data_IF_761093149475
#
_entry.id   IF_761093149475
#
_cell.length_a   1.000
_cell.length_b   1.000
_cell.length_c   1.000
_cell.angle_alpha   90.00
_cell.angle_beta   90.00
_cell.angle_gamma   90.00
#
_symmetry.space_group_name_H-M   'P 1'
#
loop_
_entity.id
_entity.type
_entity.pdbx_description
1 polymer ?
#
# COMPACT_ATOMS: atom_id res chain seq x y z
N UNK A 1 7.53 -21.95 56.96
CA UNK A 1 7.52 -20.72 56.08
C UNK A 1 7.92 -21.05 54.70
N UNK A 2 7.83 -22.30 54.90
CA UNK A 2 8.15 -22.79 52.94
C UNK A 2 6.99 -23.89 52.83
N UNK A 3 5.82 -24.38 53.49
CA UNK A 3 4.81 -25.12 53.47
C UNK A 3 3.51 -24.40 52.62
N UNK A 4 3.90 -22.67 52.99
CA UNK A 4 2.13 -22.24 52.69
C UNK A 4 2.44 -21.69 51.48
N UNK A 5 3.70 -21.28 50.61
CA UNK A 5 3.77 -20.99 49.35
C UNK A 5 3.46 -22.03 48.16
N UNK A 6 3.48 -23.53 48.90
CA UNK A 6 3.10 -24.47 47.56
C UNK A 6 1.99 -24.80 47.82
N UNK A 7 1.15 -24.15 48.47
CA UNK A 7 -0.28 -24.74 48.44
C UNK A 7 -1.38 -23.56 47.60
N UNK A 8 -0.53 -22.76 47.10
CA UNK A 8 -1.61 -21.63 46.28
C UNK A 8 -1.74 -22.40 44.47
N UNK A 9 -0.78 -22.81 44.24
CA UNK A 9 -0.48 -23.10 43.37
C UNK A 9 -1.13 -23.83 42.04
N UNK A 10 -2.23 -24.76 42.69
CA UNK A 10 -2.88 -25.95 42.74
C UNK A 10 -4.05 -25.81 41.97
N UNK A 11 -4.96 -24.55 42.79
CA UNK A 11 -6.48 -24.03 42.74
C UNK A 11 -6.93 -23.33 41.04
N UNK A 12 -5.75 -23.10 40.28
CA UNK A 12 -6.39 -22.68 39.00
C UNK A 12 -7.05 -23.70 38.20
N UNK A 13 -7.99 -23.75 37.62
CA UNK A 13 -8.59 -25.10 36.69
C UNK A 13 -7.62 -24.32 35.71
N UNK A 14 -7.42 -25.73 34.76
CA UNK A 14 -6.82 -25.72 33.68
C UNK A 14 -7.24 -24.84 32.42
N UNK A 15 -8.61 -24.40 32.45
CA UNK A 15 -9.63 -23.58 31.10
C UNK A 15 -9.17 -21.90 32.32
N UNK A 16 -8.50 -21.87 33.09
CA UNK A 16 -8.62 -20.22 33.62
C UNK A 16 -7.04 -20.14 33.32
N UNK A 17 -5.97 -21.04 33.33
CA UNK A 17 -4.31 -20.75 32.93
C UNK A 17 -4.66 -20.58 31.33
N UNK A 18 -5.11 -21.77 30.88
CA UNK A 18 -5.57 -21.50 29.37
C UNK A 18 -6.00 -19.67 28.62
N UNK A 19 -7.17 -19.49 29.52
CA UNK A 19 -7.82 -17.93 29.74
C UNK A 19 -6.85 -17.02 29.98
N UNK A 20 -6.20 -17.12 30.97
CA UNK A 20 -5.07 -15.99 31.31
C UNK A 20 -4.12 -15.99 30.33
N UNK A 21 -3.70 -17.20 29.88
CA UNK A 21 -2.26 -17.28 28.80
C UNK A 21 -3.12 -16.42 27.77
N UNK A 22 -4.23 -16.52 26.95
CA UNK A 22 -4.86 -16.14 26.07
C UNK A 22 -5.01 -14.27 26.12
N UNK A 23 -5.30 -14.01 27.32
CA UNK A 23 -5.54 -12.59 27.43
C UNK A 23 -4.44 -11.87 27.97
N UNK A 24 -2.99 -12.62 28.13
CA UNK A 24 -1.70 -12.05 28.17
C UNK A 24 -0.92 -12.14 27.08
N UNK A 25 -1.46 -12.34 26.25
CA UNK A 25 -0.44 -12.66 24.47
C UNK A 25 -0.67 -11.41 23.66
N UNK A 26 -2.26 -11.05 23.96
CA UNK A 26 -2.01 -10.31 22.67
C UNK A 26 -2.81 -8.57 22.82
N UNK A 27 -1.45 -7.77 22.99
CA UNK A 27 -1.58 -6.66 23.25
C UNK A 27 -1.46 -6.02 21.70
N UNK A 28 -2.21 -4.75 21.65
CA UNK A 28 -2.35 -4.12 20.07
C UNK A 28 -1.06 -4.19 19.21
N UNK A 29 0.00 -3.50 20.27
CA UNK A 29 1.06 -3.73 19.37
C UNK A 29 1.71 -5.09 19.09
N UNK A 30 1.31 -6.35 19.52
CA UNK A 30 1.79 -7.54 18.70
C UNK A 30 0.83 -8.12 17.83
N UNK A 31 -0.37 -7.48 17.56
CA UNK A 31 -1.29 -7.76 16.57
C UNK A 31 -0.62 -7.20 15.59
N UNK A 32 -0.27 -5.74 15.57
CA UNK A 32 0.01 -4.87 14.51
C UNK A 32 1.64 -5.42 14.10
N UNK A 33 2.21 -6.43 14.57
CA UNK A 33 3.31 -7.00 14.36
C UNK A 33 3.04 -8.00 14.05
N UNK A 34 2.27 -8.77 14.29
CA UNK A 34 2.32 -10.24 13.62
C UNK A 34 2.08 -10.44 12.02
N UNK A 35 2.99 -11.45 11.66
CA UNK A 35 3.57 -12.34 10.43
C UNK A 35 2.38 -12.26 9.71
N UNK A 36 0.91 -13.07 10.37
CA UNK A 36 0.10 -13.39 9.26
C UNK A 36 -1.19 -11.98 9.01
N UNK A 37 -0.79 -10.72 9.79
CA UNK A 37 -1.40 -9.87 9.69
C UNK A 37 -0.77 -9.26 8.18
N UNK A 38 0.63 -8.84 8.28
CA UNK A 38 1.34 -8.25 7.04
C UNK A 38 0.89 -9.23 6.46
N UNK A 39 1.02 -10.56 6.28
CA UNK A 39 0.38 -11.44 4.77
C UNK A 39 -0.38 -10.76 4.35
N UNK A 40 -1.87 -10.95 5.48
CA UNK A 40 -2.77 -10.51 5.06
C UNK A 40 -2.60 -8.68 3.94
N UNK A 41 -2.54 -8.15 4.99
CA UNK A 41 -1.88 -6.65 4.28
C UNK A 41 -1.52 -6.72 2.66
N UNK A 42 -0.94 -7.47 2.48
CA UNK A 42 -0.08 -7.56 1.19
C UNK A 42 -0.66 -8.06 0.45
N UNK A 43 -1.43 -9.45 1.00
CA UNK A 43 -2.67 -10.17 -0.24
C UNK A 43 -3.20 -8.74 -0.55
N UNK A 44 -3.88 -7.83 0.20
CA UNK A 44 -5.16 -7.21 0.33
C UNK A 44 -4.23 -6.37 -1.28
N UNK A 45 -3.76 -5.64 -0.50
CA UNK A 45 -2.68 -4.66 -2.08
C UNK A 45 -2.77 -5.68 -3.09
N UNK A 46 -1.52 -6.70 -3.74
CA UNK A 46 -2.01 -7.29 -4.72
C UNK A 46 -3.28 -7.55 -5.01
N UNK A 47 -4.40 -8.28 -4.53
CA UNK A 47 -5.76 -7.96 -4.97
C UNK A 47 -6.35 -6.72 -5.25
N UNK A 48 -6.01 -5.74 -4.44
CA UNK A 48 -6.90 -4.52 -5.34
C UNK A 48 -6.77 -3.89 -6.50
N UNK A 49 -5.00 -3.95 -6.03
CA UNK A 49 -4.14 -3.35 -7.80
C UNK A 49 -4.66 -4.21 -8.65
N UNK A 50 -4.89 -5.60 -8.84
CA UNK A 50 -5.75 -6.41 -9.87
C UNK A 50 -7.22 -6.07 -10.09
N UNK A 51 -7.82 -5.41 -9.32
CA UNK A 51 -9.79 -5.94 -9.73
C UNK A 51 -9.97 -5.33 -8.72
N UNK A 52 -10.01 -3.64 -8.01
CA UNK A 52 -10.01 -2.95 -7.26
C UNK A 52 -10.78 -3.25 -5.61
N UNK A 53 -11.35 -2.70 -5.15
CA UNK A 53 -11.81 -2.48 -3.93
C UNK A 53 -13.18 -3.23 -3.41
N UNK A 54 -13.77 -3.57 -4.71
CA UNK A 54 -14.87 -3.99 -5.04
C UNK A 54 -14.92 -5.29 -5.40
N UNK A 55 -13.68 -5.72 -6.07
CA UNK A 55 -13.15 -7.27 -6.60
C UNK A 55 -12.48 -7.81 -5.44
N UNK A 56 -12.63 -6.88 -4.10
CA UNK A 56 -11.58 -8.06 -2.97
C UNK A 56 -12.34 -8.49 -2.21
N UNK A 57 -12.78 -9.08 -1.81
CA UNK A 57 -13.25 -9.48 -0.72
C UNK A 57 -12.37 -9.92 0.63
N UNK A 58 -12.89 -9.30 1.68
CA UNK A 58 -12.20 -10.29 2.76
C UNK A 58 -12.21 -11.32 3.13
N UNK A 59 -12.89 -12.53 2.85
CA UNK A 59 -12.75 -13.98 3.13
C UNK A 59 -11.34 -14.05 2.06
N UNK A 60 -11.51 -13.56 1.09
CA UNK A 60 -10.49 -13.82 -0.26
C UNK A 60 -9.10 -13.59 0.56
N UNK A 61 -8.87 -12.36 0.51
CA UNK A 61 -7.76 -12.39 1.42
C UNK A 61 -7.13 -13.02 2.13
N UNK A 62 -8.19 -13.23 3.16
CA UNK A 62 -7.81 -14.11 4.15
C UNK A 62 -7.16 -15.99 3.60
N UNK A 63 -7.91 -16.44 2.60
CA UNK A 63 -7.37 -17.26 1.51
C UNK A 63 -6.13 -17.17 0.78
N UNK A 64 -6.27 -15.87 0.50
CA UNK A 64 -5.02 -15.50 -0.64
C UNK A 64 -4.06 -15.27 0.29
N UNK A 65 -4.00 -14.61 1.67
CA UNK A 65 -2.70 -14.57 2.48
C UNK A 65 -1.95 -16.16 3.36
N UNK A 66 -2.87 -17.50 3.29
CA UNK A 66 -2.79 -18.59 4.07
C UNK A 66 -2.99 -17.95 5.54
N UNK A 67 -4.03 -16.94 5.46
CA UNK A 67 -4.26 -16.27 7.08
C UNK A 67 -4.93 -17.47 7.89
N UNK A 68 -5.35 -17.12 8.97
CA UNK A 68 -6.01 -17.83 10.03
C UNK A 68 -7.50 -17.18 9.78
N UNK A 69 -8.28 -18.60 9.69
CA UNK A 69 -9.91 -17.76 10.00
C UNK A 69 -10.22 -17.40 10.82
N UNK A 70 -11.31 -16.07 10.74
CA UNK A 70 -11.69 -15.86 11.59
C UNK A 70 -10.66 -14.43 12.36
N UNK A 71 -9.69 -14.30 12.09
CA UNK A 71 -8.55 -12.96 12.18
C UNK A 71 -8.98 -12.03 11.96
N UNK A 72 -9.71 -11.80 11.07
CA UNK A 72 -9.57 -10.19 10.24
C UNK A 72 -10.51 -9.28 11.58
N UNK A 73 -11.17 -9.56 12.23
CA UNK A 73 -11.86 -8.40 13.21
C UNK A 73 -11.12 -8.63 14.45
N UNK A 74 -10.29 -9.10 14.77
CA UNK A 74 -8.89 -8.94 15.44
C UNK A 74 -7.93 -8.09 15.02
N UNK A 75 -7.19 -8.59 13.62
CA UNK A 75 -6.40 -8.21 12.94
C UNK A 75 -6.94 -6.09 12.42
N UNK A 76 -8.24 -6.21 12.29
CA UNK A 76 -8.73 -4.84 11.68
C UNK A 76 -9.67 -4.90 12.01
N UNK A 77 -9.53 -4.13 13.28
CA UNK A 77 -11.14 -3.99 14.19
C UNK A 77 -12.26 -2.41 13.19
N UNK A 78 -10.88 -1.92 12.09
CA UNK A 78 -11.74 -0.94 11.50
C UNK A 78 -12.15 -1.66 9.87
N UNK A 79 -12.29 -2.86 10.24
CA UNK A 79 -13.03 -3.50 9.00
C UNK A 79 -11.88 -3.10 7.78
N UNK A 80 -12.45 -3.72 6.49
CA UNK A 80 -12.62 -3.42 5.61
C UNK A 80 -12.23 -2.16 4.67
N UNK A 81 -12.07 -0.89 5.52
CA UNK A 81 -12.06 -0.03 5.08
C UNK A 81 -9.43 0.21 5.67
N UNK A 82 -10.06 -0.21 7.25
CA UNK A 82 -8.58 -0.04 7.72
C UNK A 82 -7.66 -1.08 6.80
N UNK A 83 -8.21 -2.21 6.19
CA UNK A 83 -7.48 -3.02 5.72
C UNK A 83 -7.25 -2.13 4.21
N UNK A 84 -7.96 -1.76 3.87
CA UNK A 84 -7.36 -0.85 2.72
C UNK A 84 -6.61 0.21 2.34
N UNK A 85 -6.90 1.12 3.41
CA UNK A 85 -5.60 2.10 3.62
C UNK A 85 -4.69 1.29 4.01
N UNK A 86 -4.22 0.60 5.05
CA UNK A 86 -2.72 0.06 5.27
C UNK A 86 -2.27 -1.16 4.12
N UNK A 87 -2.75 -1.35 3.33
CA UNK A 87 -3.01 -2.06 1.92
C UNK A 87 -2.28 -0.75 0.75
N UNK A 88 -3.24 -0.14 1.04
CA UNK A 88 -2.69 1.30 0.10
C UNK A 88 -1.18 1.71 0.32
N UNK A 89 -0.81 1.92 1.89
CA UNK A 89 0.43 2.37 2.38
C UNK A 89 1.41 1.50 2.07
N UNK A 90 1.09 0.08 1.95
CA UNK A 90 2.15 -0.71 1.85
C UNK A 90 2.76 -0.75 0.30
N UNK A 91 1.65 -1.06 -0.38
CA UNK A 91 1.92 -0.54 -2.22
C UNK A 91 2.74 0.38 -2.76
N UNK A 92 2.03 1.64 -1.54
CA UNK A 92 3.01 2.45 -2.37
C UNK A 92 4.39 2.77 -1.66
N UNK A 93 4.80 2.04 -0.23
CA UNK A 93 6.10 2.44 0.21
C UNK A 93 7.08 1.08 -0.40
N UNK A 94 6.32 0.25 -0.97
CA UNK A 94 6.76 -0.92 -2.32
C UNK A 94 7.50 -0.20 -3.50
N UNK A 95 6.75 0.84 -3.81
CA UNK A 95 7.01 1.48 -5.13
C UNK A 95 7.77 2.95 -4.88
N UNK A 96 7.68 3.21 -3.94
CA UNK A 96 8.15 4.53 -3.63
C UNK A 96 9.01 5.51 -2.79
N UNK A 97 9.00 4.13 -1.67
CA UNK A 97 10.12 4.39 -0.31
C UNK A 97 11.08 5.08 -0.47
N UNK A 98 11.66 5.64 -1.54
CA UNK A 98 12.83 5.96 -1.48
C UNK A 98 12.93 7.54 -2.60
N UNK A 99 11.25 7.29 -3.55
CA UNK A 99 11.38 8.49 -4.37
C UNK A 99 12.02 9.40 -3.98
N UNK A 100 11.67 10.67 -3.26
CA UNK A 100 12.45 11.74 -2.77
C UNK A 100 14.05 11.72 -3.02
N UNK A 101 14.69 10.52 -2.53
CA UNK A 101 15.77 10.64 -2.12
C UNK A 101 16.68 10.29 -3.51
N UNK A 102 15.92 8.99 -4.17
CA UNK A 102 16.17 9.12 -5.82
C UNK A 102 16.27 9.95 -6.64
N UNK A 103 14.79 10.55 -6.86
CA UNK A 103 14.83 11.99 -7.39
C UNK A 103 15.94 13.09 -7.10
N UNK A 104 16.51 13.50 -5.97
CA UNK A 104 17.00 14.52 -5.38
C UNK A 104 18.23 14.38 -6.14
N UNK A 105 18.99 12.30 -6.43
CA UNK A 105 20.38 12.02 -6.65
C UNK A 105 19.94 12.15 -8.05
N UNK A 106 19.08 12.53 -9.40
CA UNK A 106 19.19 12.50 -10.64
C UNK A 106 19.74 13.53 -11.14
N UNK A 107 21.09 13.50 -11.86
CA UNK A 107 21.61 14.60 -12.66
C UNK A 107 20.78 15.21 -13.80
N UNK A 108 19.83 15.13 -14.62
CA UNK A 108 19.64 15.40 -15.33
C UNK A 108 17.98 15.27 -15.28
N UNK A 109 17.10 16.23 -16.07
CA UNK A 109 15.46 16.14 -16.20
C UNK A 109 15.22 14.49 -16.82
N UNK A 110 15.60 13.98 -17.98
CA UNK A 110 14.89 12.32 -18.00
C UNK A 110 15.55 11.14 -17.26
N UNK A 111 16.42 11.81 -16.41
CA UNK A 111 17.08 10.66 -15.21
C UNK A 111 15.74 10.88 -14.35
N UNK A 112 15.26 12.15 -13.91
CA UNK A 112 14.67 12.22 -12.70
C UNK A 112 13.26 11.63 -13.53
N UNK A 113 12.84 11.66 -14.53
CA UNK A 113 11.57 10.76 -15.35
C UNK A 113 11.73 9.58 -15.45
N UNK A 114 12.83 9.46 -15.42
CA UNK A 114 12.95 7.54 -15.32
C UNK A 114 13.00 6.90 -13.95
N UNK A 115 13.18 7.86 -13.13
CA UNK A 115 13.05 7.39 -11.56
C UNK A 115 12.13 6.94 -11.34
N UNK A 116 10.83 8.15 -11.71
CA UNK A 116 9.19 7.97 -11.60
C UNK A 116 8.78 6.91 -12.62
N UNK A 117 9.02 6.34 -13.72
CA UNK A 117 8.39 5.94 -14.23
C UNK A 117 9.11 3.93 -14.33
N UNK A 118 10.30 3.38 -13.94
CA UNK A 118 10.75 2.71 -13.98
C UNK A 118 10.41 1.95 -13.13
N UNK A 119 10.09 1.85 -11.68
CA UNK A 119 9.22 0.92 -10.83
C UNK A 119 8.12 0.59 -11.72
N UNK A 120 7.24 1.33 -11.84
CA UNK A 120 6.23 1.56 -12.90
C UNK A 120 5.86 0.09 -13.93
N UNK A 121 7.05 0.24 -14.55
CA UNK A 121 7.62 -0.49 -15.91
C UNK A 121 7.65 -1.63 -15.59
N UNK A 122 8.98 -2.23 -14.67
CA UNK A 122 9.19 -3.55 -13.67
C UNK A 122 7.68 -3.79 -13.57
N UNK A 123 6.77 -3.56 -12.78
CA UNK A 123 5.86 -3.37 -11.81
C UNK A 123 4.52 -4.32 -12.80
N UNK A 124 4.83 -4.16 -14.26
CA UNK A 124 4.02 -5.02 -14.92
C UNK A 124 4.52 -5.62 -16.11
N UNK A 125 6.01 -5.70 -15.89
CA UNK A 125 6.55 -6.76 -16.57
C UNK A 125 6.43 -7.96 -15.73
N UNK A 126 6.74 -7.86 -14.54
CA UNK A 126 7.27 -8.72 -13.58
C UNK A 126 5.71 -9.74 -12.77
N UNK A 127 4.62 -8.95 -13.10
CA UNK A 127 3.40 -9.20 -13.06
C UNK A 127 2.46 -9.49 -14.02
N UNK A 128 2.91 -9.53 -15.17
CA UNK A 128 2.23 -10.01 -16.49
C UNK A 128 0.83 -8.87 -16.67
N UNK A 129 1.27 -7.69 -16.53
CA UNK A 129 0.49 -6.74 -16.25
C UNK A 129 -1.24 -7.05 -15.65
N UNK A 130 -1.05 -7.62 -14.88
CA UNK A 130 -2.14 -7.89 -14.13
C UNK A 130 -2.41 -6.53 -13.19
N UNK A 131 -0.95 -5.77 -12.18
CA UNK A 131 -1.48 -5.10 -11.26
C UNK A 131 -1.19 -3.70 -12.04
N UNK A 132 -1.93 -2.36 -11.44
CA UNK A 132 -2.49 -1.78 -11.62
C UNK A 132 -2.16 -0.41 -10.27
N UNK A 133 -2.15 0.76 -10.38
CA UNK A 133 -2.06 1.80 -9.29
C UNK A 133 -2.99 1.50 -8.36
N UNK A 134 -2.74 1.46 -6.83
CA UNK A 134 -3.52 1.35 -6.28
C UNK A 134 -4.22 2.45 -5.80
N UNK A 135 -3.78 3.90 -5.88
CA UNK A 135 -4.63 4.83 -5.73
C UNK A 135 -5.77 4.79 -6.83
N UNK A 136 -5.44 4.61 -8.07
CA UNK A 136 -6.84 4.87 -8.97
C UNK A 136 -7.30 3.55 -9.20
N UNK A 137 -6.85 2.41 -8.51
CA UNK A 137 -7.87 1.34 -8.05
C UNK A 137 -9.14 1.73 -7.31
N UNK A 138 -8.55 2.39 -5.71
CA UNK A 138 -8.90 2.62 -4.74
C UNK A 138 -10.32 3.71 -4.93
N UNK A 139 -9.39 4.97 -5.75
CA UNK A 139 -10.56 6.20 -5.52
C UNK A 139 -11.57 5.92 -6.73
N UNK A 140 -11.48 5.08 -7.50
CA UNK A 140 -12.57 4.44 -8.56
C UNK A 140 -13.70 4.00 -7.86
N UNK A 141 -13.28 3.30 -7.06
CA UNK A 141 -14.50 2.48 -6.25
C UNK A 141 -14.60 3.32 -4.83
N UNK A 142 -14.14 3.72 -4.50
CA UNK A 142 -14.52 4.66 -2.96
C UNK A 142 -14.83 5.83 -3.20
N UNK A 143 -15.76 6.02 -3.47
CA UNK A 143 -16.57 7.02 -3.93
C UNK A 143 -17.83 7.78 -2.55
N UNK A 144 -18.47 6.61 -2.29
CA UNK A 144 -19.11 7.05 -0.82
C UNK A 144 -18.34 6.71 0.45
N UNK A 145 -16.89 6.86 0.18
CA UNK A 145 -15.83 6.78 1.38
C UNK A 145 -15.30 7.78 1.85
N UNK A 146 -15.63 8.99 2.24
CA UNK A 146 -14.75 10.01 2.63
C UNK A 146 -13.95 9.88 2.98
N UNK A 147 -13.70 8.83 4.21
CA UNK A 147 -12.00 8.39 4.82
C UNK A 147 -11.29 7.54 4.17
N UNK A 148 -11.59 6.81 3.02
CA UNK A 148 -10.59 6.60 1.50
C UNK A 148 -10.25 7.89 0.89
N UNK A 149 -11.11 8.94 0.25
CA UNK A 149 -11.33 9.26 -0.37
C UNK A 149 -9.84 10.52 0.33
N UNK A 150 -10.37 10.90 1.25
CA UNK A 150 -8.88 12.06 2.01
C UNK A 150 -7.63 10.94 1.98
N UNK A 151 -7.82 9.71 2.30
CA UNK A 151 -5.97 9.38 2.28
C UNK A 151 -5.37 9.10 0.98
N UNK A 152 -6.68 8.80 0.00
CA UNK A 152 -5.69 8.54 -1.52
C UNK A 152 -5.33 10.25 -1.86
N UNK A 153 -6.12 11.34 -1.51
CA UNK A 153 -5.58 12.49 -1.54
C UNK A 153 -4.52 12.85 -1.18
N UNK A 154 -4.53 12.87 0.30
CA UNK A 154 -2.77 12.89 0.90
C UNK A 154 -2.19 12.26 0.46
N UNK A 155 -1.85 10.73 -0.13
CA UNK A 155 -0.89 9.99 -0.48
C UNK A 155 -0.41 10.37 -2.35
N UNK A 156 -1.68 11.41 -2.76
CA UNK A 156 -1.45 11.85 -4.22
C UNK A 156 -0.42 13.05 -3.68
N UNK A 157 -0.92 13.86 -2.92
CA UNK A 157 -0.04 14.84 -2.66
C UNK A 157 1.33 14.48 -1.92
N UNK A 158 1.83 13.86 -1.10
CA UNK A 158 2.53 13.38 -0.94
C UNK A 158 3.69 13.11 -2.21
N UNK A 159 3.08 12.18 -3.03
CA UNK A 159 3.64 11.59 -4.18
C UNK A 159 4.13 12.71 -5.17
N UNK A 160 2.96 13.79 -5.28
CA UNK A 160 3.42 14.96 -6.48
C UNK A 160 4.52 16.74 -6.00
N UNK A 161 4.91 15.88 -4.56
CA UNK A 161 5.61 17.38 -3.92
C UNK A 161 6.77 16.63 -4.60
N UNK A 162 7.53 15.79 -4.11
CA UNK A 162 8.91 15.21 -4.62
C UNK A 162 9.29 15.37 -5.91
N UNK A 163 8.29 15.14 -6.97
CA UNK A 163 7.99 15.32 -8.45
C UNK A 163 8.09 17.21 -8.75
N UNK A 164 7.21 17.55 -8.32
CA UNK A 164 7.28 19.09 -8.51
C UNK A 164 8.74 19.70 -8.38
N UNK A 165 9.15 19.09 -6.83
CA UNK A 165 10.75 19.52 -6.79
C UNK A 165 11.48 19.37 -7.52
N UNK A 166 11.44 18.16 -8.27
CA UNK A 166 12.39 17.77 -9.60
C UNK A 166 12.60 18.91 -10.71
N UNK A 167 10.99 19.35 -11.31
CA UNK A 167 10.74 20.08 -11.68
C UNK A 167 11.47 21.33 -11.52
N UNK A 168 11.10 21.88 -10.33
CA UNK A 168 11.65 23.15 -9.87
C UNK A 168 13.30 23.37 -10.07
N UNK A 169 13.99 22.41 -9.38
CA UNK A 169 15.37 21.54 -9.67
C UNK A 169 15.61 22.33 -10.99
N UNK A 170 15.08 21.83 -11.82
CA UNK A 170 15.51 21.61 -13.47
C UNK A 170 14.78 23.20 -14.37
N UNK A 171 14.77 23.93 -12.94
CA UNK A 171 14.07 25.17 -13.98
C UNK A 171 13.14 25.70 -14.16
N UNK A 172 11.83 25.25 -13.72
CA UNK A 172 10.52 25.24 -13.90
C UNK A 172 10.67 26.43 -12.48
N UNK A 173 9.23 27.22 -12.69
CA UNK A 173 9.10 27.99 -11.99
C UNK A 173 7.97 26.89 -10.58
N UNK A 174 7.43 27.57 -9.63
CA UNK A 174 7.37 26.86 -8.39
C UNK A 174 5.43 26.49 -9.23
N UNK A 175 4.84 27.27 -9.88
CA UNK A 175 3.49 27.37 -10.45
C UNK A 175 3.87 25.92 -11.76
N UNK A 176 4.95 26.49 -12.48
CA UNK A 176 4.74 25.41 -13.67
C UNK A 176 4.63 24.05 -12.96
N UNK A 177 5.91 23.90 -12.17
CA UNK A 177 6.68 22.63 -11.59
C UNK A 177 5.34 21.93 -10.91
N UNK A 178 4.27 22.01 -10.23
CA UNK A 178 2.89 22.00 -9.74
C UNK A 178 2.25 21.62 -10.47
N UNK A 179 2.15 22.16 -11.72
CA UNK A 179 1.46 22.01 -13.07
C UNK A 179 2.01 20.67 -13.82
N UNK A 180 3.29 20.50 -14.26
CA UNK A 180 3.46 19.72 -14.87
C UNK A 180 4.10 18.69 -14.27
N UNK A 181 4.09 18.21 -12.75
CA UNK A 181 3.60 17.33 -11.72
C UNK A 181 2.51 16.41 -12.17
N UNK A 182 1.83 17.75 -11.97
CA UNK A 182 0.07 16.78 -11.92
C UNK A 182 -0.40 16.19 -13.31
N UNK A 183 0.24 16.80 -14.50
CA UNK A 183 0.16 16.43 -15.93
C UNK A 183 1.29 15.11 -15.97
N UNK A 184 2.38 14.96 -15.65
CA UNK A 184 3.12 13.71 -15.52
C UNK A 184 2.32 12.39 -14.72
N UNK A 185 1.65 13.02 -13.57
CA UNK A 185 0.90 11.81 -13.12
C UNK A 185 -0.21 11.37 -13.12
N UNK A 186 -0.96 12.10 -14.43
CA UNK A 186 -2.47 12.15 -14.93
C UNK A 186 -1.67 11.37 -16.26
N UNK A 187 -0.90 11.62 -16.59
CA UNK A 187 -0.07 11.17 -17.81
C UNK A 187 0.57 9.55 -17.77
N UNK A 188 0.97 8.92 -15.88
CA UNK A 188 1.48 8.32 -15.73
C UNK A 188 0.41 6.96 -15.81
N UNK A 189 -0.88 7.51 -14.91
CA UNK A 189 -2.08 6.79 -14.74
C UNK A 189 -2.74 6.24 -15.87
N UNK A 190 -2.86 7.20 -16.59
CA UNK A 190 -3.68 6.88 -18.56
C UNK A 190 -2.52 5.79 -18.80
N UNK A 191 -1.30 6.00 -19.02
CA UNK A 191 -0.02 4.57 -19.44
C UNK A 191 -0.55 3.62 -18.97
N UNK A 192 -0.43 3.42 -17.73
CA UNK A 192 -0.56 2.13 -17.01
C UNK A 192 -1.99 1.62 -17.30
N UNK A 193 -3.04 2.34 -17.73
CA UNK A 193 -4.24 2.08 -18.09
C UNK A 193 -4.25 1.24 -19.27
N UNK A 194 -3.63 1.82 -20.27
CA UNK A 194 -3.39 1.79 -21.66
C UNK A 194 -2.25 0.87 -21.51
N UNK A 195 -1.65 0.64 -21.22
CA UNK A 195 -0.29 -0.39 -21.08
C UNK A 195 -0.74 -2.24 -20.40
N UNK A 196 -1.82 -2.05 -20.03
CA UNK A 196 -2.64 -2.79 -19.08
C UNK A 196 -3.48 -3.62 -19.81
N UNK A 197 -4.13 -2.73 -20.97
CA UNK A 197 -5.25 -3.11 -21.93
C UNK A 197 -4.58 -4.20 -22.98
N UNK A 198 -3.15 -3.33 -23.59
CA UNK A 198 -2.57 -3.24 -24.84
C UNK A 198 -1.92 -4.80 -24.07
N UNK A 199 -1.30 -4.72 -22.88
CA UNK A 199 -0.30 -5.80 -22.78
C UNK A 199 1.28 -5.15 -23.03
N UNK A 200 1.67 -4.23 -23.25
CA UNK A 200 2.66 -3.17 -23.72
C UNK A 200 3.36 -2.43 -23.10
N UNK A 201 4.96 -2.21 -22.69
CA UNK A 201 5.13 -1.17 -21.81
C UNK A 201 5.37 0.35 -22.69
N UNK A 202 4.94 0.03 -24.02
CA UNK A 202 4.71 1.54 -25.15
C UNK A 202 4.03 2.38 -24.45
N UNK A 203 2.97 2.74 -23.42
CA UNK A 203 2.71 3.86 -23.18
C UNK A 203 3.52 4.91 -22.10
N UNK A 204 3.97 3.56 -21.49
CA UNK A 204 5.05 4.04 -20.42
C UNK A 204 6.32 4.98 -20.88
N UNK A 205 6.54 3.56 -21.86
CA UNK A 205 7.84 4.60 -22.68
C UNK A 205 8.06 5.51 -23.27
N UNK A 206 6.01 6.25 -24.27
CA UNK A 206 6.23 7.24 -24.42
C UNK A 206 6.02 8.36 -23.44
N UNK A 207 5.25 8.45 -22.54
CA UNK A 207 5.33 9.01 -21.19
C UNK A 207 7.32 9.67 -20.56
N UNK A 208 8.03 8.47 -20.43
CA UNK A 208 9.02 8.58 -20.45
C UNK A 208 9.95 9.53 -21.73
N UNK A 209 9.42 9.42 -22.49
CA UNK A 209 10.23 10.09 -23.54
C UNK A 209 9.45 11.49 -24.22
N UNK A 210 8.58 11.89 -23.82
CA UNK A 210 7.74 13.10 -23.20
C UNK A 210 8.47 14.03 -22.82
N UNK A 211 8.87 15.46 -23.22
CA UNK A 211 9.49 16.61 -22.78
C UNK A 211 8.73 17.38 -22.13
#
# INVERSE_FOLDING_TARGET
MLAEAMTVVIEMSYPEAMAAKNEAGDSAADRRRSPARARMVRSAATLIRQRGIHGTGLREVVAHSDGPRGSLGRFFPGGKTQLVTEAIDVALADLFGDLQRTLSEAETFPEAISVIVTPWRRLLVDHDFALGCPLAATICDAADNDSLRTHVSELLARWRAPVADAYTRFGASQAEAEAHATVLMAALEGALVLARAQRTIEPLDTVRASR
#
